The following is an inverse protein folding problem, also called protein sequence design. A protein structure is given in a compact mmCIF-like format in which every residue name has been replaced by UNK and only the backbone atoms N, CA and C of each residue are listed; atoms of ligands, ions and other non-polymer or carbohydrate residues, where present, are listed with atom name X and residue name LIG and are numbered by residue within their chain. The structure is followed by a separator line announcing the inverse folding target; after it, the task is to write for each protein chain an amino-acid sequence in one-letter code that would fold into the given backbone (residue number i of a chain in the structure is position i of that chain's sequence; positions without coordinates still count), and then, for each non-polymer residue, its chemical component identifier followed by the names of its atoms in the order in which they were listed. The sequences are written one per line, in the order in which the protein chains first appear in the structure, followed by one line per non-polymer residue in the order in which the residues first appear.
data_IF_874766480014
#
_entry.id   IF_874766480014
#
_cell.length_a   1.000
_cell.length_b   1.000
_cell.length_c   1.000
_cell.angle_alpha   90.00
_cell.angle_beta   90.00
_cell.angle_gamma   90.00
#
_symmetry.space_group_name_H-M   'P 1'
#
loop_
_entity.id
_entity.type
_entity.pdbx_description
1 polymer ?
#
# COMPACT_ATOMS: atom_id res chain seq x y z
N UNK A 1 22.50 47.78 -26.33
CA UNK A 1 22.38 47.23 -25.02
C UNK A 1 22.57 45.75 -24.86
N UNK A 2 23.91 45.80 -24.06
CA UNK A 2 24.69 44.48 -23.75
C UNK A 2 24.50 44.01 -22.79
N UNK A 3 22.99 42.98 -22.70
CA UNK A 3 23.43 42.02 -21.61
C UNK A 3 24.28 41.73 -21.10
N UNK A 4 24.58 42.12 -20.01
CA UNK A 4 25.31 41.77 -18.93
C UNK A 4 25.94 40.17 -18.89
N UNK A 5 26.83 39.54 -19.39
CA UNK A 5 27.15 38.41 -18.71
C UNK A 5 27.60 37.86 -17.41
N UNK A 6 27.50 38.49 -16.83
CA UNK A 6 27.42 38.09 -15.16
C UNK A 6 26.22 38.25 -14.63
N UNK A 7 24.88 38.73 -15.33
CA UNK A 7 23.65 37.72 -15.24
C UNK A 7 23.42 36.65 -15.40
N UNK A 8 24.03 36.51 -16.93
CA UNK A 8 23.89 35.03 -17.18
C UNK A 8 24.61 33.71 -16.40
N UNK A 9 25.80 34.02 -16.13
CA UNK A 9 26.34 33.72 -14.88
C UNK A 9 25.84 33.19 -13.54
N UNK A 10 25.60 34.36 -12.86
CA UNK A 10 24.41 34.39 -11.56
C UNK A 10 23.70 33.27 -11.68
N UNK A 11 22.81 33.11 -12.90
CA UNK A 11 21.91 32.40 -12.99
C UNK A 11 21.89 31.53 -12.99
N UNK A 12 22.68 30.70 -13.57
CA UNK A 12 23.19 29.27 -13.42
C UNK A 12 23.56 28.80 -12.68
N UNK A 13 24.76 29.59 -11.59
CA UNK A 13 24.53 29.67 -10.34
C UNK A 13 24.07 29.14 -9.09
N UNK A 14 22.71 29.91 -9.36
CA UNK A 14 21.78 29.73 -8.32
C UNK A 14 20.62 28.58 -9.21
N UNK A 15 20.46 28.74 -10.76
CA UNK A 15 19.77 27.63 -11.09
C UNK A 15 19.66 26.02 -11.35
N UNK A 16 21.28 25.72 -11.20
CA UNK A 16 21.96 24.37 -11.08
C UNK A 16 21.84 23.74 -10.18
N UNK A 17 22.10 24.25 -8.73
CA UNK A 17 21.64 23.75 -7.54
C UNK A 17 20.36 23.73 -6.87
N UNK A 18 19.39 24.50 -7.56
CA UNK A 18 18.19 24.71 -7.06
C UNK A 18 17.52 23.05 -8.21
N UNK A 19 18.25 23.31 -9.61
CA UNK A 19 17.59 22.25 -10.18
C UNK A 19 18.02 20.32 -9.57
N UNK A 20 19.65 20.68 -9.16
CA UNK A 20 20.19 19.34 -8.12
C UNK A 20 19.38 18.89 -6.82
N UNK A 21 19.13 20.02 -6.21
CA UNK A 21 18.47 19.80 -5.01
C UNK A 21 16.89 19.42 -5.44
N UNK A 22 16.39 19.98 -6.71
CA UNK A 22 14.74 19.54 -6.72
C UNK A 22 15.08 17.91 -7.13
N UNK A 23 15.83 17.62 -8.20
CA UNK A 23 16.63 16.34 -8.77
C UNK A 23 16.40 14.77 -7.39
N UNK A 24 17.32 15.29 -6.21
CA UNK A 24 17.53 14.81 -5.23
C UNK A 24 16.08 14.60 -4.48
N UNK A 25 15.19 15.82 -4.57
CA UNK A 25 14.18 15.59 -3.67
C UNK A 25 12.81 14.89 -4.37
N UNK A 26 13.17 14.67 -5.83
CA UNK A 26 11.74 14.14 -6.79
C UNK A 26 11.26 12.74 -6.04
N UNK A 27 12.38 12.34 -5.75
CA UNK A 27 12.05 10.91 -5.12
C UNK A 27 11.08 10.94 -4.12
N UNK A 28 11.34 12.27 -3.52
CA UNK A 28 10.13 11.58 -1.98
C UNK A 28 8.91 12.27 -2.22
N UNK A 29 8.60 12.83 -3.67
CA UNK A 29 7.20 13.55 -4.10
C UNK A 29 6.70 13.03 -5.05
N UNK A 30 7.33 12.20 -6.13
CA UNK A 30 6.78 11.65 -6.98
C UNK A 30 6.19 9.97 -6.83
N UNK A 31 5.65 9.56 -7.46
CA UNK A 31 5.14 7.87 -7.88
C UNK A 31 6.16 7.42 -8.41
N UNK A 32 7.80 7.19 -8.26
CA UNK A 32 8.76 6.87 -9.10
C UNK A 32 8.46 5.11 -9.25
N UNK A 33 8.05 4.46 -7.72
CA UNK A 33 7.82 2.77 -7.75
C UNK A 33 7.07 2.81 -8.99
N UNK A 34 5.90 3.41 -8.89
CA UNK A 34 4.38 3.29 -9.78
C UNK A 34 4.91 3.34 -11.10
N UNK A 35 5.77 4.30 -11.39
CA UNK A 35 5.67 4.29 -12.76
C UNK A 35 6.97 3.67 -13.59
N UNK A 36 7.73 2.84 -12.55
CA UNK A 36 8.69 1.68 -12.86
C UNK A 36 8.10 0.69 -13.13
N UNK A 37 7.18 0.46 -12.47
CA UNK A 37 6.33 -1.63 -11.93
C UNK A 37 5.41 -1.14 -12.34
N UNK A 38 4.04 -0.58 -12.13
CA UNK A 38 2.89 -0.46 -12.54
C UNK A 38 2.60 -0.30 -14.05
N UNK A 39 2.54 -1.20 -14.82
CA UNK A 39 2.57 -1.68 -16.00
C UNK A 39 1.10 -2.04 -16.19
N UNK A 40 0.24 -1.68 -16.11
CA UNK A 40 -1.39 -2.29 -16.22
C UNK A 40 -1.65 -3.43 -17.42
N UNK A 41 -1.54 -3.01 -18.93
CA UNK A 41 -1.52 -3.46 -19.83
C UNK A 41 -0.89 -4.96 -19.75
N UNK A 42 0.60 -4.91 -19.53
CA UNK A 42 1.67 -6.45 -18.84
C UNK A 42 0.47 -7.04 -17.97
N UNK A 43 0.36 -6.73 -17.09
CA UNK A 43 -0.04 -6.99 -15.94
C UNK A 43 -1.47 -7.70 -16.17
N UNK A 44 -2.35 -7.33 -16.86
CA UNK A 44 -3.75 -7.32 -17.52
C UNK A 44 -3.23 -9.10 -18.34
N UNK A 45 -2.57 -8.99 -18.94
CA UNK A 45 -1.67 -9.91 -19.69
C UNK A 45 -1.48 -11.34 -19.09
N UNK A 46 -0.46 -11.07 -17.69
CA UNK A 46 -0.41 -11.90 -17.19
C UNK A 46 -0.63 -12.98 -16.12
N UNK A 47 -1.72 -11.42 -15.52
CA UNK A 47 -3.43 -11.96 -14.53
C UNK A 47 -4.47 -12.35 -15.21
N UNK A 48 -4.13 -12.47 -16.52
CA UNK A 48 -5.92 -12.89 -17.63
C UNK A 48 -7.04 -12.07 -16.65
N UNK A 49 -6.88 -10.38 -16.19
CA UNK A 49 -8.23 -9.63 -15.75
C UNK A 49 -7.96 -8.47 -16.76
N UNK A 50 -9.16 -7.82 -16.87
CA UNK A 50 -9.45 -6.46 -17.66
C UNK A 50 -8.62 -5.52 -17.09
N UNK A 51 -8.27 -4.56 -17.84
CA UNK A 51 -7.43 -3.36 -17.20
C UNK A 51 -8.26 -2.58 -16.63
N UNK A 52 -9.44 -2.00 -16.77
CA UNK A 52 -10.14 -1.87 -16.34
C UNK A 52 -10.50 -1.95 -14.80
N UNK A 53 -10.12 -3.19 -14.67
CA UNK A 53 -10.30 -3.99 -12.90
C UNK A 53 -9.45 -3.48 -12.47
N UNK A 54 -7.86 -3.73 -12.73
CA UNK A 54 -6.84 -3.87 -12.08
C UNK A 54 -6.51 -1.98 -11.65
N UNK A 55 -6.78 -0.96 -12.81
CA UNK A 55 -7.08 0.27 -12.59
C UNK A 55 -7.87 0.89 -11.39
N UNK A 56 -8.81 0.49 -10.72
CA UNK A 56 -9.81 0.41 -10.32
C UNK A 56 -9.34 1.26 -9.03
N UNK A 57 -9.20 2.12 -8.07
CA UNK A 57 -8.89 2.81 -6.70
C UNK A 57 -9.59 2.03 -5.80
N UNK A 58 -9.48 1.89 -4.73
CA UNK A 58 -10.73 1.59 -2.98
C UNK A 58 -9.92 2.05 -2.33
N UNK A 59 -11.07 2.44 -1.43
CA UNK A 59 -10.96 2.85 -0.39
C UNK A 59 -10.43 1.96 0.81
N UNK A 60 -9.48 1.59 1.37
CA UNK A 60 -9.31 -0.03 2.20
C UNK A 60 -8.83 0.55 3.84
N UNK A 61 -9.52 -0.47 4.67
CA UNK A 61 -8.89 0.18 6.48
C UNK A 61 -8.24 -1.50 6.34
N UNK A 62 -6.81 -0.74 6.70
CA UNK A 62 -6.02 -2.14 7.46
C UNK A 62 -5.22 -1.65 8.61
N UNK A 63 -4.70 -2.95 9.03
CA UNK A 63 -4.28 -3.33 10.31
C UNK A 63 -2.46 -4.06 10.22
N UNK A 64 -1.59 -2.99 10.89
CA UNK A 64 -0.49 -4.15 11.43
C UNK A 64 -0.62 -4.96 12.62
N UNK A 65 -1.10 -6.25 12.03
CA UNK A 65 -1.27 -7.33 12.81
C UNK A 65 0.03 -8.58 12.36
N UNK A 66 1.35 -8.44 13.00
CA UNK A 66 2.91 -9.43 12.30
C UNK A 66 2.29 -10.57 13.36
N UNK A 67 2.57 -11.99 12.45
CA UNK A 67 2.93 -13.44 13.28
C UNK A 67 3.69 -13.28 14.38
N UNK A 68 4.92 -12.83 14.05
CA UNK A 68 6.30 -13.27 14.59
C UNK A 68 6.78 -11.78 14.34
N UNK A 69 8.17 -12.19 14.75
CA UNK A 69 9.09 -11.01 14.56
C UNK A 69 9.69 -11.44 13.06
N UNK A 70 9.85 -10.45 12.45
CA UNK A 70 10.55 -10.24 10.82
C UNK A 70 9.32 -11.41 10.15
N UNK A 71 7.61 -11.08 10.32
CA UNK A 71 6.60 -11.46 9.37
C UNK A 71 6.63 -10.65 8.15
N UNK A 72 6.75 -11.79 7.14
CA UNK A 72 7.16 -10.94 5.79
C UNK A 72 5.67 -10.16 5.30
N UNK A 73 4.79 -10.77 6.01
CA UNK A 73 3.42 -9.93 5.38
C UNK A 73 2.44 -9.27 6.72
N UNK A 74 2.85 -8.30 7.48
CA UNK A 74 2.42 -8.07 8.76
C UNK A 74 1.39 -7.59 8.64
N UNK A 75 0.55 -6.91 7.73
CA UNK A 75 -0.77 -6.25 7.25
C UNK A 75 -1.94 -7.18 6.94
N UNK A 76 -2.98 -6.57 7.24
CA UNK A 76 -4.12 -7.47 6.98
C UNK A 76 -5.14 -6.50 6.68
N UNK A 77 -5.84 -6.65 5.71
CA UNK A 77 -6.98 -6.03 5.01
C UNK A 77 -8.35 -5.92 5.92
N UNK A 78 -9.03 -5.36 6.38
CA UNK A 78 -9.73 -5.58 7.60
C UNK A 78 -11.43 -5.54 6.66
N UNK A 79 -11.54 -4.41 5.94
CA UNK A 79 -12.45 -3.69 4.61
C UNK A 79 -12.29 -3.00 3.70
N UNK A 80 -12.75 -2.92 2.86
CA UNK A 80 -12.46 -2.28 1.43
C UNK A 80 -14.02 -1.79 0.78
N UNK A 81 -13.64 -0.51 -0.22
CA UNK A 81 -15.12 -0.29 -0.72
C UNK A 81 -14.31 0.25 -1.97
N UNK A 82 -14.78 0.30 -2.96
CA UNK A 82 -16.12 -0.78 -3.20
C UNK A 82 -15.29 -2.29 -3.07
N UNK A 83 -16.59 -3.56 -2.72
CA UNK A 83 -16.04 -4.18 -2.47
C UNK A 83 -15.30 -5.57 -3.52
N UNK A 84 -14.28 -6.01 -2.91
CA UNK A 84 -13.51 -7.17 -4.23
C UNK A 84 -14.61 -7.73 -4.80
N UNK A 85 -15.48 -8.75 -4.97
CA UNK A 85 -16.31 -9.40 -5.76
C UNK A 85 -17.53 -8.22 -6.93
N UNK A 86 -16.98 -6.95 -6.74
CA UNK A 86 -17.84 -5.56 -7.55
C UNK A 86 -16.65 -5.86 -8.91
N UNK A 87 -15.61 -6.61 -8.77
CA UNK A 87 -14.80 -6.14 -9.70
C UNK A 87 -14.22 -7.30 -10.03
N UNK A 88 -14.07 -8.59 -9.58
CA UNK A 88 -13.86 -9.86 -10.22
C UNK A 88 -15.07 -11.26 -9.51
N UNK A 89 -16.27 -11.11 -10.05
CA UNK A 89 -17.33 -11.52 -9.81
C UNK A 89 -17.15 -13.23 -9.32
N UNK A 90 -15.86 -13.92 -9.43
CA UNK A 90 -15.48 -15.27 -9.24
C UNK A 90 -15.10 -15.37 -7.80
N UNK A 91 -14.39 -14.58 -7.16
CA UNK A 91 -14.31 -14.45 -5.74
C UNK A 91 -15.32 -13.90 -4.83
N UNK A 92 -15.60 -14.87 -3.92
CA UNK A 92 -15.93 -14.97 -2.84
C UNK A 92 -15.96 -13.97 -2.34
N UNK A 93 -16.81 -12.87 -1.87
CA UNK A 93 -16.57 -11.37 -0.85
C UNK A 93 -15.96 -12.01 0.60
N UNK A 94 -14.42 -11.68 1.04
CA UNK A 94 -13.88 -12.21 2.02
C UNK A 94 -14.68 -10.88 3.19
N UNK A 95 -15.91 -11.33 3.68
CA UNK A 95 -16.90 -10.98 4.72
C UNK A 95 -16.19 -11.30 5.89
N UNK A 96 -16.24 -10.23 6.87
CA UNK A 96 -15.53 -11.09 8.26
C UNK A 96 -13.86 -11.58 7.77
N UNK A 97 -13.40 -11.73 7.22
CA UNK A 97 -12.03 -11.94 7.11
C UNK A 97 -10.96 -11.03 6.60
N UNK A 98 -10.21 -11.36 7.66
CA UNK A 98 -8.89 -10.61 7.68
C UNK A 98 -7.67 -10.97 7.21
N UNK A 99 -7.61 -10.67 5.53
CA UNK A 99 -6.79 -10.77 5.03
C UNK A 99 -5.39 -10.48 5.10
N UNK A 100 -4.65 -11.34 4.77
CA UNK A 100 -3.14 -11.02 4.65
C UNK A 100 -3.06 -10.60 3.52
N UNK A 101 -1.92 -9.26 3.30
CA UNK A 101 -1.33 -9.00 1.73
C UNK A 101 -0.01 -8.43 2.25
N UNK A 102 0.97 -8.30 0.68
CA UNK A 102 1.54 -7.37 1.11
C UNK A 102 1.67 -5.90 0.87
N UNK A 103 2.15 -4.72 1.68
CA UNK A 103 1.59 -3.64 1.62
C UNK A 103 2.71 -2.56 1.37
N UNK A 104 2.23 -2.19 0.40
CA UNK A 104 3.90 -1.28 -0.33
C UNK A 104 2.92 0.00 -0.57
N UNK A 105 3.88 1.38 -0.92
CA UNK A 105 3.98 2.36 -1.29
C UNK A 105 4.20 2.47 -2.62
N UNK A 106 2.74 3.15 -3.42
CA UNK A 106 3.68 3.58 -4.57
C UNK A 106 4.74 4.26 -5.29
N UNK A 107 5.08 5.31 -4.27
CA UNK A 107 6.54 5.95 -3.78
C UNK A 107 7.81 5.43 -4.58
N UNK A 108 7.69 4.78 -3.06
CA UNK A 108 8.67 4.01 -3.17
C UNK A 108 8.48 2.09 -3.18
N UNK A 109 7.45 1.85 -3.34
CA UNK A 109 7.58 -0.08 -3.00
C UNK A 109 7.88 -0.49 -1.86
N UNK A 110 8.12 0.29 -0.77
CA UNK A 110 8.37 -0.45 0.37
C UNK A 110 7.06 -0.43 1.55
N UNK A 111 7.08 -0.57 2.48
CA UNK A 111 5.91 -0.70 3.58
C UNK A 111 6.00 0.34 4.34
N UNK A 112 4.94 1.06 5.05
CA UNK A 112 5.60 2.26 5.99
C UNK A 112 6.58 1.92 7.12
N UNK A 113 7.02 2.79 7.22
CA UNK A 113 8.54 2.33 8.69
C UNK A 113 8.14 2.21 9.44
N UNK A 114 8.03 1.74 10.68
CA UNK A 114 8.15 1.01 11.63
C UNK A 114 8.24 2.21 12.82
N UNK A 115 8.16 3.45 12.81
CA UNK A 115 8.12 4.79 13.46
C UNK A 115 7.26 5.12 12.97
N UNK A 116 6.72 4.57 11.89
CA UNK A 116 4.86 5.70 11.40
C UNK A 116 4.20 4.76 12.21
N UNK A 117 4.34 3.19 12.07
CA UNK A 117 3.22 2.28 13.35
C UNK A 117 3.50 2.59 14.23
N UNK A 118 4.11 2.96 15.00
CA UNK A 118 3.72 3.07 16.52
C UNK A 118 3.81 2.05 17.37
N UNK A 119 4.07 1.45 18.15
CA UNK A 119 4.44 0.94 19.50
C UNK A 119 2.79 0.07 20.02
N UNK A 120 1.98 1.50 20.04
CA UNK A 120 0.44 1.05 20.41
C UNK A 120 -0.24 0.29 19.36
N UNK A 121 -1.62 -0.76 20.65
CA UNK A 121 -2.62 -0.94 19.75
C UNK A 121 -3.33 -0.22 18.78
N UNK A 122 -3.00 1.22 19.08
CA UNK A 122 -3.75 2.08 18.84
C UNK A 122 -3.71 2.73 17.32
N UNK A 123 -1.81 2.63 17.10
CA UNK A 123 -1.36 3.24 16.13
C UNK A 123 -1.27 2.34 14.87
N UNK A 124 -1.96 0.84 15.09
CA UNK A 124 -1.68 -0.31 14.28
C UNK A 124 -3.16 0.15 13.48
N UNK A 125 -3.67 0.22 12.90
CA UNK A 125 -5.11 0.81 12.20
C UNK A 125 -4.83 2.10 11.70
N UNK A 126 -5.22 1.65 10.06
CA UNK A 126 -4.77 2.92 8.98
C UNK A 126 -6.15 2.71 8.35
N UNK A 127 -6.48 4.15 7.54
CA UNK A 127 -7.22 4.32 6.34
C UNK A 127 -6.49 4.52 5.05
N UNK A 128 -6.45 3.99 4.10
CA UNK A 128 -5.44 4.32 2.42
C UNK A 128 -6.22 4.12 1.84
N UNK A 129 -5.99 4.78 0.48
CA UNK A 129 -6.75 4.81 -0.60
C UNK A 129 -5.69 4.19 -1.82
N UNK A 130 -5.75 3.05 -3.28
CA UNK A 130 -5.11 2.54 -3.62
C UNK A 130 -5.71 1.54 -4.59
N UNK A 131 -4.85 0.78 -5.03
CA UNK A 131 -5.31 -0.68 -5.74
C UNK A 131 -4.79 -1.92 -4.71
N UNK A 132 -6.08 -2.93 -5.14
CA UNK A 132 -5.81 -3.72 -4.40
C UNK A 132 -5.37 -4.69 -6.04
N UNK A 133 -4.31 -6.15 -6.01
CA UNK A 133 -4.28 -6.47 -6.71
C UNK A 133 -3.97 -8.41 -6.72
N UNK A 134 -4.62 -9.21 -7.27
CA UNK A 134 -4.50 -10.53 -7.24
C UNK A 134 -2.88 -11.22 -6.74
N UNK A 135 -3.00 -12.20 -6.02
CA UNK A 135 -2.05 -12.93 -5.67
C UNK A 135 -0.68 -13.45 -7.24
N UNK A 136 0.57 -13.06 -6.74
CA UNK A 136 1.64 -13.01 -7.56
C UNK A 136 1.81 -11.58 -8.29
N UNK A 137 1.04 -11.09 -8.51
CA UNK A 137 1.22 -9.65 -8.81
C UNK A 137 2.53 -8.83 -9.10
N UNK A 138 3.37 -8.43 -10.03
CA UNK A 138 4.58 -7.47 -9.53
C UNK A 138 5.74 -8.77 -8.94
N UNK A 139 5.36 -10.34 -8.68
CA UNK A 139 6.43 -10.80 -8.70
C UNK A 139 6.56 -11.27 -7.06
N UNK A 140 5.29 -10.65 -6.44
CA UNK A 140 5.28 -10.95 -5.09
C UNK A 140 4.57 -12.23 -4.29
N UNK A 141 4.04 -12.31 -3.41
CA UNK A 141 3.86 -13.95 -3.20
C UNK A 141 2.53 -14.11 -4.06
N UNK A 142 2.94 -15.43 -4.98
CA UNK A 142 1.42 -16.18 -4.88
C UNK A 142 0.51 -16.50 -4.16
N UNK A 143 0.48 -16.53 -2.97
CA UNK A 143 0.10 -16.88 -1.90
C UNK A 143 -1.53 -15.81 -1.49
N UNK A 144 -0.84 -14.26 -1.34
CA UNK A 144 -1.62 -13.46 -0.88
C UNK A 144 -1.48 -12.05 -1.86
N UNK A 145 -2.92 -11.40 -1.52
CA UNK A 145 -2.75 -10.06 -2.42
C UNK A 145 -1.65 -8.93 -2.02
N UNK A 146 -1.84 -8.32 -3.34
CA UNK A 146 -1.00 -7.02 -3.36
C UNK A 146 -1.76 -6.04 -3.21
N UNK A 147 -0.89 -4.70 -2.16
CA UNK A 147 -1.77 -3.54 -1.26
C UNK A 147 -0.90 -2.93 -1.94
N UNK A 148 -1.05 -1.72 -2.92
CA UNK A 148 -0.40 -0.52 -3.45
C UNK A 148 -0.95 0.67 -2.93
N UNK A 149 -0.96 1.03 -2.16
CA UNK A 149 -1.11 2.51 -1.34
C UNK A 149 -0.82 3.22 -2.18
N UNK A 150 -1.53 4.82 -2.10
CA UNK A 150 -1.10 5.84 -2.76
C UNK A 150 -0.58 6.46 -1.50
N UNK A 151 0.89 7.25 -1.38
CA UNK A 151 1.67 7.73 -0.98
C UNK A 151 1.26 8.87 0.06
N UNK A 152 0.39 9.73 -0.65
CA UNK A 152 -0.58 10.52 0.02
C UNK A 152 -1.82 10.45 1.05
N UNK A 153 -2.16 8.92 0.86
CA UNK A 153 -3.51 8.24 1.46
C UNK A 153 -3.21 8.01 2.47
N UNK A 154 -2.22 7.67 3.41
CA UNK A 154 -2.12 6.94 4.42
C UNK A 154 -2.54 7.77 5.81
N UNK A 155 -3.52 7.47 5.96
CA UNK A 155 -3.79 7.99 7.00
C UNK A 155 -4.32 6.91 8.06
N UNK A 156 -3.54 7.21 9.91
CA UNK A 156 -3.87 6.83 10.79
C UNK A 156 -5.48 6.88 11.42
N UNK A 157 -6.35 5.89 12.21
CA UNK A 157 -7.47 5.82 12.43
C UNK A 157 -7.64 6.48 13.96
N UNK A 158 -8.05 7.80 14.02
CA UNK A 158 -8.60 8.13 15.40
C UNK A 158 -8.69 6.93 16.21
N UNK A 159 -7.88 7.66 17.74
CA UNK A 159 -7.93 6.19 18.99
C UNK A 159 -9.14 5.96 19.16
N UNK A 160 -10.50 6.66 19.12
CA UNK A 160 -11.69 6.00 19.75
C UNK A 160 -11.98 4.91 18.87
N UNK A 161 -11.87 5.24 17.32
CA UNK A 161 -12.50 4.34 16.23
C UNK A 161 -11.36 3.33 15.63
N UNK A 162 -10.07 3.59 16.09
CA UNK A 162 -8.98 2.10 16.15
C UNK A 162 -9.69 1.34 17.79
N UNK A 163 -10.19 1.79 18.76
CA UNK A 163 -10.73 1.25 19.85
C UNK A 163 -11.80 0.90 19.79
N UNK A 164 -12.95 0.97 18.52
CA UNK A 164 -13.92 0.06 18.29
C UNK A 164 -13.88 -1.25 17.23
N UNK A 165 -12.54 -0.58 16.50
CA UNK A 165 -12.32 -2.05 15.45
C UNK A 165 -12.05 -2.85 16.04
N UNK A 166 -10.72 -2.48 17.29
CA UNK A 166 -10.06 -3.63 18.03
C UNK A 166 -11.26 -4.57 18.77
N UNK A 167 -12.38 -3.97 19.55
CA UNK A 167 -13.26 -4.79 19.92
C UNK A 167 -13.82 -5.78 19.17
N UNK A 168 -14.59 -4.74 17.95
CA UNK A 168 -15.38 -5.37 16.81
C UNK A 168 -14.57 -6.26 16.25
N UNK A 169 -13.13 -6.79 16.29
CA UNK A 169 -12.20 -7.63 15.55
C UNK A 169 -11.79 -8.79 16.84
N UNK A 170 -12.00 -8.28 18.06
CA UNK A 170 -11.61 -8.87 19.01
C UNK A 170 -12.69 -9.76 19.85
N UNK A 171 -14.03 -9.09 19.87
CA UNK A 171 -15.01 -9.28 21.12
C UNK A 171 -16.50 -9.29 20.16
N UNK A 172 -16.36 -8.78 18.84
CA UNK A 172 -17.76 -8.35 18.33
C UNK A 172 -18.66 -9.78 18.20
N UNK A 173 -19.85 -9.50 18.17
CA UNK A 173 -20.75 -10.47 17.67
C UNK A 173 -20.63 -11.28 16.46
N UNK A 174 -19.66 -11.06 15.42
CA UNK A 174 -19.47 -11.67 14.63
C UNK A 174 -18.02 -11.87 14.65
N UNK A 175 -17.61 -13.22 14.38
CA UNK A 175 -16.39 -13.42 14.71
C UNK A 175 -15.81 -13.60 13.32
N UNK A 176 -14.47 -12.33 14.01
CA UNK A 176 -13.30 -12.05 12.81
C UNK A 176 -12.81 -13.29 12.52
N UNK A 177 -12.48 -13.66 11.31
CA UNK A 177 -11.52 -15.11 10.78
C UNK A 177 -9.92 -14.44 10.26
N UNK A 178 -8.93 -14.83 10.89
CA UNK A 178 -7.65 -14.71 9.97
C UNK A 178 -7.62 -15.56 9.15
N UNK A 179 -6.88 -15.48 8.22
CA UNK A 179 -6.67 -16.25 6.66
C UNK A 179 -5.28 -17.08 7.16
N UNK A 180 -4.69 -17.23 7.80
CA UNK A 180 -3.45 -17.71 8.61
C UNK A 180 -3.27 -19.52 8.67
N UNK A 181 -4.43 -19.72 8.18
CA UNK A 181 -4.15 -21.17 8.60
C UNK A 181 -3.90 -22.28 7.33
N UNK A 182 -3.68 -21.84 6.40
CA UNK A 182 -3.81 -22.73 5.03
C UNK A 182 -3.03 -22.35 3.88
N UNK A 183 -1.90 -21.54 3.91
CA UNK A 183 -1.26 -20.74 2.59
C UNK A 183 0.36 -20.58 3.08
N UNK A 184 1.39 -21.23 2.35
CA UNK A 184 2.91 -20.57 2.42
C UNK A 184 2.95 -19.55 1.31
N UNK A 185 3.36 -18.91 2.49
CA UNK A 185 3.12 -17.05 1.97
C UNK A 185 4.66 -16.78 2.29
N UNK A 186 5.25 -17.70 2.34
CA UNK A 186 6.60 -17.35 3.06
C UNK A 186 7.26 -17.18 4.33
N UNK A 187 5.95 -17.44 5.69
CA UNK A 187 6.41 -17.60 6.68
C UNK A 187 6.65 -18.71 7.56
N UNK A 188 8.13 -19.02 7.69
CA UNK A 188 8.50 -20.16 8.52
C UNK A 188 8.24 -20.20 9.63
N UNK A 189 7.14 -20.63 10.50
CA UNK A 189 6.70 -21.26 11.33
C UNK A 189 8.13 -21.81 12.48
N UNK A 190 8.90 -20.98 13.21
CA UNK A 190 10.01 -21.95 13.84
C UNK A 190 8.87 -22.34 15.32
#
# INVERSE_FOLDING_TARGET
MAGSSSSKIATIIIVIPLLLLAWFLAPMALPMWRWQNMDFPKLSKSLNLPEATLKREFDMQVRYHPRAENDPMPFQLIRMEPPWASVDDKNEDEDHMLVRCTFISDRSGQPPSSLFIGSTYKDRYFKIHGWRFPPGAFGFSKARPVIIYRGDSIEKISIGNAEVLDNELGMGQVKWENDDKTIDDGFIRR
#
